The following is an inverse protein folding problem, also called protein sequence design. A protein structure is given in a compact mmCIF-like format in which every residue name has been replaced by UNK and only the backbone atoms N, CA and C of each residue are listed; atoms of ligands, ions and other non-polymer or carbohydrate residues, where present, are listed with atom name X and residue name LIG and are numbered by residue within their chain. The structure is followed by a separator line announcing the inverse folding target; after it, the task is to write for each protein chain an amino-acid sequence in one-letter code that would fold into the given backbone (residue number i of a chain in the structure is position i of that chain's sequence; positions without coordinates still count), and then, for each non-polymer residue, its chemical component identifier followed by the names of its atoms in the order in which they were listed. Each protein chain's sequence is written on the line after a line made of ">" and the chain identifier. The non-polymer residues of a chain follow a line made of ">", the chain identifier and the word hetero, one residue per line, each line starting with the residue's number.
data_IF_857024834760
#
_entry.id   IF_857024834760
#
_cell.length_a   1.000
_cell.length_b   1.000
_cell.length_c   1.000
_cell.angle_alpha   90.00
_cell.angle_beta   90.00
_cell.angle_gamma   90.00
#
_symmetry.space_group_name_H-M   'P 1'
#
loop_
_entity.id
_entity.type
_entity.pdbx_description
1 polymer ?
#
# COMPACT_ATOMS: atom_id res chain seq x y z
N UNK A 1 -44.19 21.54 -17.56
CA UNK A 1 -42.48 22.61 -17.31
C UNK A 1 -41.44 21.90 -17.94
N UNK A 2 -40.91 21.95 -19.23
CA UNK A 2 -40.42 21.12 -19.50
C UNK A 2 -38.87 21.54 -19.68
N UNK A 3 -37.39 21.03 -18.92
CA UNK A 3 -36.41 21.81 -19.07
C UNK A 3 -35.47 20.78 -19.63
N UNK A 4 -35.27 21.84 -20.82
CA UNK A 4 -33.81 21.18 -21.93
C UNK A 4 -33.06 21.13 -21.62
N UNK A 5 -31.88 20.08 -21.33
CA UNK A 5 -30.52 19.87 -21.35
C UNK A 5 -29.85 20.28 -22.69
N UNK A 6 -28.94 21.32 -22.56
CA UNK A 6 -28.34 21.50 -24.06
C UNK A 6 -27.22 20.90 -23.85
N UNK A 7 -27.05 19.37 -24.92
CA UNK A 7 -25.54 19.03 -25.22
C UNK A 7 -24.31 19.83 -25.87
N UNK A 8 -23.18 20.13 -24.68
CA UNK A 8 -21.99 21.37 -25.60
C UNK A 8 -21.37 20.09 -25.99
N UNK A 9 -21.04 20.18 -27.40
CA UNK A 9 -20.17 19.30 -28.09
C UNK A 9 -18.84 19.81 -27.94
N UNK A 10 -17.92 20.23 -27.51
CA UNK A 10 -15.95 20.50 -27.72
C UNK A 10 -15.80 19.86 -29.22
N UNK A 11 -15.69 20.16 -30.00
CA UNK A 11 -14.57 19.89 -31.20
C UNK A 11 -13.15 19.49 -30.93
N UNK A 12 -12.26 18.44 -30.96
CA UNK A 12 -11.07 18.35 -30.79
C UNK A 12 -10.97 18.67 -32.08
N UNK A 13 -10.07 19.39 -32.47
CA UNK A 13 -9.17 19.48 -33.79
C UNK A 13 -7.66 18.39 -33.78
N UNK A 14 -7.81 17.78 -34.60
CA UNK A 14 -6.82 17.24 -34.44
C UNK A 14 -5.35 17.54 -35.31
N UNK A 15 -4.34 17.90 -34.50
CA UNK A 15 -2.86 18.39 -35.08
C UNK A 15 -2.48 16.87 -35.84
N UNK A 16 -2.33 17.13 -36.86
CA UNK A 16 -1.03 16.59 -37.78
C UNK A 16 0.24 17.30 -37.40
N UNK A 17 1.02 15.98 -37.21
CA UNK A 17 2.97 16.58 -38.00
C UNK A 17 2.92 16.73 -39.20
N UNK A 18 3.21 17.54 -39.55
CA UNK A 18 3.81 17.53 -41.26
C UNK A 18 5.11 17.30 -41.18
N UNK A 19 5.33 16.27 -42.19
CA UNK A 19 6.70 15.42 -42.61
C UNK A 19 7.61 16.52 -43.68
N UNK A 20 8.77 17.18 -42.83
CA UNK A 20 9.44 18.06 -43.70
C UNK A 20 10.21 16.88 -44.33
N UNK A 21 10.55 16.48 -45.55
CA UNK A 21 11.31 15.47 -46.35
C UNK A 21 12.15 16.21 -46.73
N UNK A 22 13.08 16.97 -46.31
CA UNK A 22 14.09 18.01 -47.27
C UNK A 22 15.81 16.92 -47.65
N UNK A 23 15.74 16.66 -49.05
CA UNK A 23 16.75 15.97 -49.86
C UNK A 23 18.21 16.48 -49.64
N UNK A 24 19.37 15.86 -49.34
CA UNK A 24 20.50 16.03 -49.55
C UNK A 24 21.16 15.26 -50.48
N UNK A 25 21.90 15.66 -51.35
CA UNK A 25 22.58 15.20 -52.35
C UNK A 25 23.50 13.85 -52.31
N UNK A 26 23.54 13.28 -53.52
CA UNK A 26 24.20 12.05 -53.75
C UNK A 26 25.68 12.92 -53.88
N UNK A 27 26.59 11.89 -53.22
CA UNK A 27 28.12 12.10 -53.66
C UNK A 27 28.67 10.49 -53.53
N UNK A 28 28.44 9.96 -54.59
CA UNK A 28 29.41 8.80 -55.14
C UNK A 28 30.88 9.44 -54.94
N UNK A 29 31.54 7.58 -53.81
CA UNK A 29 32.83 7.77 -53.65
C UNK A 29 32.86 6.27 -53.77
N UNK A 30 32.98 5.62 -55.03
CA UNK A 30 34.15 4.84 -55.20
C UNK A 30 35.08 3.94 -53.71
N UNK A 31 34.15 2.29 -54.13
CA UNK A 31 35.32 1.01 -54.25
C UNK A 31 36.21 0.78 -53.52
N UNK A 32 36.21 0.57 -52.24
CA UNK A 32 37.43 -0.88 -52.05
C UNK A 32 36.68 -1.76 -51.27
N UNK A 33 36.61 -2.73 -51.44
CA UNK A 33 36.40 -3.90 -51.08
C UNK A 33 37.45 -4.86 -49.86
N UNK A 34 37.60 -4.68 -48.46
CA UNK A 34 38.06 -5.03 -47.84
C UNK A 34 37.28 -5.88 -46.55
N UNK A 35 37.01 -7.03 -47.09
CA UNK A 35 36.05 -7.88 -46.30
C UNK A 35 36.44 -8.32 -45.03
N UNK A 36 37.09 -7.56 -44.11
CA UNK A 36 36.90 -8.03 -42.93
C UNK A 36 35.86 -8.50 -42.12
N UNK A 37 36.01 -9.98 -41.61
CA UNK A 37 35.02 -10.50 -40.92
C UNK A 37 35.05 -9.87 -39.51
N UNK A 38 34.73 -9.09 -39.26
CA UNK A 38 34.51 -8.20 -38.20
C UNK A 38 32.88 -9.00 -37.36
N UNK A 39 33.24 -10.38 -36.84
CA UNK A 39 32.17 -10.48 -36.05
C UNK A 39 32.51 -9.85 -35.13
N UNK A 40 31.61 -8.63 -34.85
CA UNK A 40 30.66 -7.86 -33.62
C UNK A 40 29.79 -9.40 -32.76
N UNK A 41 30.21 -9.85 -31.73
CA UNK A 41 29.87 -10.34 -30.60
C UNK A 41 28.73 -9.34 -30.12
N UNK A 42 27.74 -9.86 -31.00
CA UNK A 42 26.44 -9.37 -30.05
C UNK A 42 26.42 -9.49 -28.76
N UNK A 43 26.67 -8.84 -28.00
CA UNK A 43 26.57 -9.11 -26.41
C UNK A 43 25.59 -7.91 -26.28
N UNK A 44 24.47 -9.00 -26.58
CA UNK A 44 23.00 -8.48 -25.80
C UNK A 44 23.42 -8.10 -24.60
N UNK A 45 23.16 -6.84 -24.75
CA UNK A 45 23.00 -5.55 -23.70
C UNK A 45 22.62 -6.07 -22.71
N UNK A 46 22.65 -6.88 -21.40
CA UNK A 46 21.40 -8.01 -20.69
C UNK A 46 21.04 -6.83 -19.64
N UNK A 47 19.55 -6.25 -19.92
CA UNK A 47 18.79 -5.44 -19.46
C UNK A 47 18.62 -5.32 -18.03
N UNK A 48 19.29 -4.52 -17.14
CA UNK A 48 18.94 -4.64 -16.03
C UNK A 48 17.65 -3.10 -15.49
N UNK A 49 17.62 -3.69 -14.19
CA UNK A 49 16.67 -2.65 -13.14
C UNK A 49 17.14 -1.37 -13.11
N UNK A 50 18.70 -1.11 -13.39
CA UNK A 50 19.41 0.31 -13.59
C UNK A 50 19.53 1.06 -14.88
N UNK A 51 18.90 -0.01 -15.97
CA UNK A 51 19.68 0.18 -17.41
C UNK A 51 18.33 1.66 -17.50
N UNK A 52 19.29 2.40 -18.51
CA UNK A 52 18.17 3.90 -18.41
C UNK A 52 18.27 3.45 -20.16
N UNK A 53 16.45 3.27 -20.29
CA UNK A 53 16.00 3.63 -21.64
C UNK A 53 16.29 4.61 -22.59
N UNK A 54 16.22 6.04 -22.11
CA UNK A 54 16.08 7.47 -22.68
C UNK A 54 15.10 7.16 -23.39
N UNK A 55 13.31 6.80 -22.61
CA UNK A 55 12.47 7.70 -23.70
C UNK A 55 12.47 8.62 -23.63
N UNK A 56 11.93 9.68 -24.61
CA UNK A 56 11.61 11.19 -24.18
C UNK A 56 10.97 11.57 -23.41
N UNK A 57 9.54 11.15 -23.01
CA UNK A 57 9.21 11.69 -21.53
C UNK A 57 10.12 11.24 -20.59
N UNK A 58 10.89 10.42 -20.48
CA UNK A 58 11.59 9.67 -19.46
C UNK A 58 13.24 9.74 -19.76
N UNK A 59 13.69 10.70 -19.80
CA UNK A 59 15.02 10.80 -20.41
C UNK A 59 16.29 9.84 -19.24
N UNK A 60 16.07 10.00 -18.52
CA UNK A 60 17.03 9.73 -17.42
C UNK A 60 16.29 8.62 -16.76
N UNK A 61 15.17 7.93 -16.84
CA UNK A 61 14.36 7.31 -15.91
C UNK A 61 14.96 5.86 -15.93
N UNK A 62 15.52 5.08 -14.91
CA UNK A 62 15.60 3.83 -14.87
C UNK A 62 14.46 2.60 -15.48
N UNK A 63 14.54 1.50 -15.95
CA UNK A 63 13.85 0.35 -15.51
C UNK A 63 13.18 0.58 -14.45
N UNK A 64 13.65 0.48 -13.42
CA UNK A 64 13.26 0.97 -12.30
C UNK A 64 12.39 1.75 -11.81
N UNK A 65 12.73 2.89 -12.12
CA UNK A 65 12.09 4.32 -11.89
C UNK A 65 10.66 4.10 -13.07
N UNK A 66 11.19 3.73 -14.09
CA UNK A 66 9.56 3.40 -14.92
C UNK A 66 8.38 2.42 -14.19
N UNK A 67 8.85 1.73 -14.33
CA UNK A 67 7.91 0.40 -13.18
C UNK A 67 7.40 1.04 -11.95
N UNK A 68 8.24 1.55 -11.12
CA UNK A 68 8.28 2.00 -9.53
C UNK A 68 7.41 3.55 -9.69
N UNK A 69 7.31 4.21 -10.49
CA UNK A 69 6.88 5.60 -10.30
C UNK A 69 6.15 6.40 -11.85
N UNK A 70 6.38 5.49 -12.97
CA UNK A 70 5.19 5.69 -13.85
C UNK A 70 4.49 4.83 -14.24
N UNK A 71 3.14 4.38 -13.55
CA UNK A 71 2.91 2.95 -14.01
C UNK A 71 2.19 3.66 -15.15
N UNK A 72 1.59 4.68 -15.27
CA UNK A 72 0.80 5.35 -16.76
C UNK A 72 1.93 5.05 -17.94
N UNK A 73 3.20 5.05 -18.03
CA UNK A 73 3.99 4.77 -18.77
C UNK A 73 4.31 3.38 -19.21
N UNK A 74 4.07 1.92 -18.12
CA UNK A 74 3.70 1.11 -18.11
C UNK A 74 2.69 0.49 -19.21
N UNK A 75 1.10 1.19 -18.49
CA UNK A 75 0.06 0.92 -18.95
C UNK A 75 -0.12 1.34 -20.64
N UNK A 76 0.72 2.37 -20.86
CA UNK A 76 0.94 2.99 -22.38
C UNK A 76 1.88 2.37 -23.02
N UNK A 77 3.25 1.47 -22.09
CA UNK A 77 3.84 0.48 -23.20
C UNK A 77 3.19 -0.54 -23.56
N UNK A 78 2.09 -1.63 -22.66
CA UNK A 78 1.25 -2.65 -23.14
C UNK A 78 0.35 -2.77 -24.36
N UNK A 79 -0.14 -1.41 -24.40
CA UNK A 79 -1.36 -0.98 -24.70
C UNK A 79 -0.38 -0.36 -26.12
N UNK A 80 0.49 0.25 -26.79
CA UNK A 80 1.53 0.23 -27.64
C UNK A 80 2.00 -1.06 -28.55
N UNK A 81 2.32 -2.42 -27.58
CA UNK A 81 2.33 -3.52 -27.52
C UNK A 81 1.32 -4.50 -28.34
N UNK A 82 0.06 -4.27 -27.72
CA UNK A 82 -0.96 -4.83 -28.33
C UNK A 82 -1.41 -4.47 -29.63
N UNK A 83 -1.29 -2.81 -29.98
CA UNK A 83 -1.55 -1.92 -31.26
C UNK A 83 -0.64 -2.82 -31.90
N UNK A 84 0.89 -3.34 -31.71
CA UNK A 84 1.96 -4.05 -32.96
C UNK A 84 2.66 -2.19 -33.35
N UNK A 85 2.79 -1.33 -32.14
CA UNK A 85 3.56 0.07 -32.63
C UNK A 85 4.52 -0.09 -31.79
N UNK A 86 5.71 -1.22 -31.57
CA UNK A 86 6.77 -0.88 -30.37
C UNK A 86 7.68 -0.73 -31.04
N UNK A 87 8.39 0.28 -30.75
CA UNK A 87 10.20 0.66 -31.33
C UNK A 87 11.11 -0.66 -30.59
N UNK A 88 12.03 -0.62 -31.70
CA UNK A 88 12.97 -1.81 -30.77
C UNK A 88 13.41 -2.12 -29.17
N UNK A 89 13.42 -0.71 -28.76
CA UNK A 89 13.68 -0.25 -27.61
C UNK A 89 12.82 -0.02 -26.26
N UNK A 90 11.36 0.18 -26.88
CA UNK A 90 10.18 -0.08 -26.78
C UNK A 90 9.92 -1.97 -26.27
N UNK A 91 10.15 -2.29 -26.95
CA UNK A 91 10.12 -4.06 -27.09
C UNK A 91 11.32 -4.53 -26.06
N UNK A 92 12.15 -4.21 -25.71
CA UNK A 92 13.63 -3.90 -25.18
C UNK A 92 12.55 -3.62 -23.37
N UNK A 93 12.11 -2.82 -23.43
CA UNK A 93 11.36 -2.40 -21.87
C UNK A 93 10.64 -3.44 -21.67
N UNK A 94 9.59 -4.15 -22.43
CA UNK A 94 8.82 -4.74 -22.24
C UNK A 94 9.06 -6.34 -21.75
N UNK A 95 10.17 -6.88 -22.81
CA UNK A 95 10.87 -8.01 -22.96
C UNK A 95 11.62 -8.32 -21.34
N UNK A 96 12.32 -7.45 -20.76
CA UNK A 96 12.80 -6.65 -19.62
C UNK A 96 11.48 -6.96 -18.45
N UNK A 97 10.80 -5.99 -18.30
CA UNK A 97 9.22 -6.10 -17.47
C UNK A 97 8.45 -7.36 -17.66
N UNK A 98 8.36 -8.01 -18.25
CA UNK A 98 8.23 -9.33 -18.68
C UNK A 98 8.82 -10.50 -17.75
N UNK A 99 10.08 -10.06 -17.57
CA UNK A 99 11.40 -11.05 -16.92
C UNK A 99 10.82 -11.18 -15.52
N UNK A 100 11.56 -12.39 -15.31
CA UNK A 100 11.44 -12.80 -13.94
C UNK A 100 11.66 -11.66 -12.66
N UNK A 101 13.04 -10.48 -13.15
CA UNK A 101 13.19 -9.46 -12.67
C UNK A 101 12.35 -8.40 -12.30
N UNK A 102 11.55 -8.32 -14.05
CA UNK A 102 10.76 -7.20 -13.91
C UNK A 102 9.70 -7.67 -13.32
N UNK A 103 8.90 -8.43 -13.90
CA UNK A 103 7.65 -9.48 -12.93
C UNK A 103 8.06 -9.20 -11.05
N UNK A 104 8.87 -9.36 -10.54
CA UNK A 104 9.32 -9.58 -9.09
C UNK A 104 9.65 -7.95 -8.74
N UNK A 105 9.70 -7.18 -9.58
CA UNK A 105 9.70 -5.48 -9.35
C UNK A 105 8.59 -5.77 -9.01
N UNK A 106 7.20 -5.66 -10.64
CA UNK A 106 6.14 -5.51 -10.43
C UNK A 106 5.09 -5.66 -9.09
N UNK A 107 5.65 -7.03 -8.56
CA UNK A 107 4.99 -7.29 -7.28
C UNK A 107 5.69 -6.60 -6.19
N UNK A 108 6.90 -6.31 -5.98
CA UNK A 108 7.49 -5.43 -5.37
C UNK A 108 6.81 -4.08 -5.06
N UNK A 109 5.98 -3.60 -6.05
CA UNK A 109 5.50 -1.65 -6.21
C UNK A 109 4.12 -2.03 -5.57
N UNK A 110 3.38 -3.20 -5.85
CA UNK A 110 2.43 -3.11 -5.79
C UNK A 110 1.70 -2.73 -4.40
N UNK A 111 0.52 -1.51 -4.66
CA UNK A 111 0.01 -0.56 -3.09
C UNK A 111 -0.87 -1.16 -3.02
N UNK A 112 -1.55 -1.06 -1.22
CA UNK A 112 -2.45 -1.76 -1.13
C UNK A 112 -3.30 -0.65 -1.15
N UNK A 113 -4.82 -0.92 -1.77
CA UNK A 113 -5.76 0.33 -2.02
C UNK A 113 -7.22 0.36 -0.78
N UNK A 114 -6.91 -0.69 0.07
CA UNK A 114 -7.89 -0.94 1.23
C UNK A 114 -6.89 -0.83 2.55
N UNK A 115 -7.79 -0.78 3.56
CA UNK A 115 -7.27 -0.82 5.10
C UNK A 115 -6.03 0.17 5.84
N UNK A 116 -6.07 0.21 6.85
CA UNK A 116 -5.08 1.36 7.72
C UNK A 116 -3.54 1.26 7.18
N UNK A 117 -3.18 0.61 5.92
CA UNK A 117 -1.76 1.10 4.95
C UNK A 117 -2.13 1.20 3.53
N UNK A 118 -3.27 1.62 3.43
CA UNK A 118 -3.92 1.94 2.12
C UNK A 118 -2.87 3.16 1.05
N UNK A 119 -2.56 2.83 0.01
CA UNK A 119 -1.55 3.77 -0.51
C UNK A 119 0.29 2.90 -0.27
N UNK A 120 0.57 2.20 0.89
CA UNK A 120 2.08 1.55 0.91
C UNK A 120 2.18 0.51 -0.17
N UNK A 121 2.98 0.43 -0.57
CA UNK A 121 3.94 -0.53 -1.09
C UNK A 121 3.34 -1.95 -0.32
N UNK A 122 3.27 -3.11 -0.46
CA UNK A 122 3.69 -4.35 -0.31
C UNK A 122 4.97 -4.60 0.97
N UNK A 123 5.76 -3.92 0.33
CA UNK A 123 7.16 -3.93 1.20
C UNK A 123 6.84 -2.85 2.80
N UNK A 124 6.27 -1.81 1.96
CA UNK A 124 6.62 -0.57 3.30
C UNK A 124 5.16 -1.15 3.97
N UNK A 125 4.23 -2.18 3.79
CA UNK A 125 3.39 -2.78 4.92
C UNK A 125 3.93 -3.56 5.29
N UNK A 126 4.89 -4.33 5.26
CA UNK A 126 5.24 -5.33 5.93
C UNK A 126 6.38 -5.08 6.66
N UNK A 127 7.41 -4.22 6.64
CA UNK A 127 8.04 -3.70 7.50
C UNK A 127 7.30 -2.74 8.23
N UNK A 128 6.65 -1.44 8.18
CA UNK A 128 5.67 -1.18 9.42
C UNK A 128 4.66 -1.88 10.58
N UNK A 129 4.08 -2.63 9.87
CA UNK A 129 3.71 -4.01 10.48
C UNK A 129 3.63 -5.26 10.26
N UNK A 130 5.00 -5.62 11.11
CA UNK A 130 4.80 -7.19 10.01
C UNK A 130 3.56 -8.64 10.81
N UNK A 131 2.65 -7.89 11.47
CA UNK A 131 1.79 -8.26 11.91
C UNK A 131 0.66 -8.37 11.24
N UNK A 132 0.39 -7.58 10.02
CA UNK A 132 -0.76 -6.76 9.51
C UNK A 132 -1.44 -8.18 9.07
N UNK A 133 -0.92 -9.30 8.09
CA UNK A 133 -1.14 -10.14 7.05
C UNK A 133 -2.05 -11.39 8.37
N UNK A 134 -0.71 -11.56 9.52
CA UNK A 134 -1.87 -12.40 10.61
C UNK A 134 -2.85 -11.79 11.02
N UNK A 135 -3.05 -10.47 11.54
CA UNK A 135 -4.40 -10.06 11.86
C UNK A 135 -5.24 -9.96 10.97
N UNK A 136 -5.04 -9.95 9.69
CA UNK A 136 -6.45 -9.96 8.55
C UNK A 136 -6.85 -11.33 8.07
N UNK A 137 -5.47 -12.05 8.18
CA UNK A 137 -6.19 -13.55 7.85
C UNK A 137 -6.81 -13.74 9.07
N UNK A 138 -7.00 -13.67 10.53
CA UNK A 138 -7.46 -13.80 11.11
C UNK A 138 -9.03 -13.32 11.19
N UNK A 139 -8.85 -11.94 10.94
CA UNK A 139 -10.47 -11.61 10.88
C UNK A 139 -11.38 -12.43 9.48
N UNK A 140 -10.72 -12.40 8.35
CA UNK A 140 -11.15 -12.86 7.64
C UNK A 140 -11.73 -14.37 7.99
N UNK A 141 -10.56 -15.36 8.48
CA UNK A 141 -11.34 -16.96 9.18
C UNK A 141 -12.36 -16.63 9.94
N UNK A 142 -12.58 -15.20 10.88
CA UNK A 142 -13.43 -15.19 11.84
C UNK A 142 -14.96 -14.82 10.85
N UNK A 143 -15.03 -14.16 10.14
CA UNK A 143 -16.08 -13.94 9.07
C UNK A 143 -16.54 -15.37 8.58
N UNK A 144 -15.69 -16.47 8.02
CA UNK A 144 -15.82 -17.05 6.66
C UNK A 144 -15.00 -16.69 5.81
N UNK A 145 -14.91 -15.91 5.82
CA UNK A 145 -13.91 -15.39 4.10
C UNK A 145 -12.91 -16.20 3.95
N UNK A 146 -12.40 -16.15 2.53
CA UNK A 146 -11.12 -16.12 2.09
C UNK A 146 -10.67 -15.09 1.63
N UNK A 147 -9.28 -14.92 2.13
CA UNK A 147 -8.62 -14.11 1.13
C UNK A 147 -8.90 -13.84 -0.14
N UNK A 148 -9.29 -12.62 -0.52
CA UNK A 148 -9.74 -12.22 -2.15
C UNK A 148 -8.57 -11.06 -2.61
N UNK A 149 -8.81 -11.09 -3.99
CA UNK A 149 -8.41 -9.52 -4.76
C UNK A 149 -7.10 -9.67 -4.27
N UNK A 150 -7.11 -7.95 -4.02
CA UNK A 150 -5.48 -7.53 -3.66
C UNK A 150 -4.73 -8.13 -2.08
N UNK A 151 -5.34 -8.55 -1.72
CA UNK A 151 -5.15 -9.01 0.04
C UNK A 151 -4.59 -10.26 -0.06
N UNK A 152 -5.36 -11.09 -0.83
CA UNK A 152 -4.76 -12.50 -1.68
C UNK A 152 -3.39 -12.37 -2.29
N UNK A 153 -3.17 -11.68 -2.71
CA UNK A 153 -2.03 -10.80 -3.60
C UNK A 153 -1.21 -10.73 -2.66
N UNK A 154 -1.15 -9.97 -1.82
CA UNK A 154 -0.57 -9.29 -0.66
C UNK A 154 0.30 -10.73 0.43
N UNK A 155 -0.97 -11.35 0.91
CA UNK A 155 -0.36 -12.99 1.74
C UNK A 155 0.93 -13.69 0.98
N UNK A 156 0.22 -14.21 -0.91
CA UNK A 156 1.22 -14.56 -1.37
C UNK A 156 2.28 -14.13 -1.78
N UNK A 157 2.48 -12.80 -1.89
CA UNK A 157 3.71 -11.96 -1.74
C UNK A 157 4.99 -11.73 -0.30
N UNK A 158 4.07 -11.86 0.59
CA UNK A 158 4.79 -11.60 2.32
C UNK A 158 5.41 -13.10 2.38
N UNK A 159 4.91 -14.67 2.11
CA UNK A 159 4.83 -15.53 1.81
C UNK A 159 6.11 -15.66 0.94
N UNK A 160 5.85 -15.37 0.02
CA UNK A 160 7.42 -15.53 -1.52
C UNK A 160 9.04 -14.50 -0.66
N UNK A 161 7.80 -13.16 -0.08
CA UNK A 161 9.15 -12.63 0.21
C UNK A 161 10.00 -13.29 1.90
N UNK A 162 9.33 -13.82 2.67
CA UNK A 162 9.86 -14.49 3.76
C UNK A 162 10.71 -15.43 3.60
N UNK A 163 10.18 -16.66 2.71
CA UNK A 163 10.98 -17.20 2.37
C UNK A 163 12.50 -17.38 1.32
N UNK A 164 12.14 -16.16 1.12
CA UNK A 164 13.73 -15.11 0.23
C UNK A 164 14.67 -14.69 1.04
N UNK A 165 13.81 -14.40 2.39
CA UNK A 165 14.54 -13.80 3.55
C UNK A 165 14.68 -12.39 3.36
N UNK A 166 13.57 -11.96 2.51
CA UNK A 166 14.02 -10.45 2.19
C UNK A 166 13.23 -9.74 3.40
N UNK A 167 12.32 -10.09 4.03
CA UNK A 167 11.47 -9.44 5.22
C UNK A 167 12.15 -10.34 6.38
N UNK A 168 12.77 -9.62 6.93
CA UNK A 168 13.04 -9.81 8.30
C UNK A 168 12.18 -9.70 9.30
N UNK A 169 10.94 -10.15 9.65
CA UNK A 169 9.83 -9.95 10.52
C UNK A 169 10.10 -10.91 11.61
N UNK A 170 10.71 -11.07 12.78
CA UNK A 170 10.28 -12.06 13.63
C UNK A 170 8.43 -12.14 13.98
N UNK A 171 7.86 -13.28 13.71
CA UNK A 171 6.54 -13.40 14.24
C UNK A 171 6.26 -13.04 15.88
N UNK A 172 6.80 -12.03 16.11
CA UNK A 172 6.31 -12.09 17.94
C UNK A 172 4.72 -11.62 17.80
N UNK A 173 4.24 -10.81 16.93
CA UNK A 173 2.85 -11.41 16.86
C UNK A 173 2.22 -12.22 16.59
N UNK A 174 2.40 -13.67 16.26
CA UNK A 174 2.29 -14.66 16.08
C UNK A 174 2.21 -15.43 17.85
N UNK A 175 3.23 -15.31 18.25
CA UNK A 175 3.74 -15.82 19.21
C UNK A 175 2.48 -15.23 20.65
N UNK A 176 2.77 -13.94 20.82
CA UNK A 176 2.18 -13.18 21.54
C UNK A 176 0.70 -13.03 21.28
N UNK A 177 -0.08 -13.17 20.39
CA UNK A 177 -1.13 -13.65 19.81
C UNK A 177 -2.17 -15.04 20.39
N UNK A 178 -0.77 -15.77 20.12
CA UNK A 178 -1.10 -17.30 20.52
C UNK A 178 -0.85 -17.52 22.28
N UNK A 179 -0.03 -16.94 22.76
CA UNK A 179 -0.06 -17.12 24.47
C UNK A 179 -1.02 -15.97 25.06
N UNK A 180 -1.35 -14.85 23.98
CA UNK A 180 -1.99 -13.50 24.88
C UNK A 180 -3.55 -13.85 24.55
N UNK A 181 -3.94 -14.08 23.33
CA UNK A 181 -5.13 -14.15 23.33
C UNK A 181 -6.12 -15.38 23.97
N UNK A 182 -5.90 -15.30 24.96
CA UNK A 182 -7.51 -15.47 25.28
C UNK A 182 -8.71 -14.98 24.84
N UNK A 183 -9.06 -15.34 24.22
CA UNK A 183 -10.39 -14.62 23.48
C UNK A 183 -10.90 -13.47 24.36
N UNK A 184 -10.96 -12.00 23.99
CA UNK A 184 -10.99 -11.30 24.82
C UNK A 184 -12.80 -11.20 24.69
N UNK A 185 -13.62 -11.37 25.36
CA UNK A 185 -15.15 -11.71 25.32
C UNK A 185 -15.46 -9.90 25.75
N UNK A 186 -16.40 -9.31 24.75
CA UNK A 186 -17.08 -8.23 25.53
C UNK A 186 -18.00 -8.62 26.78
N UNK A 187 -18.00 -9.60 26.95
CA UNK A 187 -18.35 -10.14 28.73
C UNK A 187 -17.03 -9.83 29.51
N UNK A 188 -16.10 -9.79 29.44
CA UNK A 188 -15.07 -9.50 30.15
C UNK A 188 -15.59 -8.37 31.02
N UNK A 189 -15.38 -8.13 32.39
CA UNK A 189 -16.07 -7.35 33.34
C UNK A 189 -14.37 -6.19 33.89
N UNK A 190 -14.52 -4.92 33.76
CA UNK A 190 -14.13 -4.05 34.85
C UNK A 190 -13.55 -4.75 36.47
N UNK A 191 -12.83 -4.88 37.23
CA UNK A 191 -12.87 -4.91 38.58
C UNK A 191 -12.36 -3.87 39.32
N UNK A 192 -12.45 -2.75 38.60
CA UNK A 192 -11.63 -1.36 39.25
C UNK A 192 -12.27 -0.34 38.12
N UNK A 193 -11.82 0.83 38.56
CA UNK A 193 -12.60 2.60 38.51
C UNK A 193 -13.97 2.56 38.15
N UNK A 194 -14.23 3.68 37.74
CA UNK A 194 -15.68 4.10 37.27
C UNK A 194 -16.80 3.12 36.97
N UNK A 195 -15.89 2.14 35.89
CA UNK A 195 -16.66 1.56 35.19
C UNK A 195 -16.54 -0.03 35.99
N UNK A 196 -16.46 -0.17 37.52
CA UNK A 196 -16.33 -1.66 37.88
C UNK A 196 -17.89 -2.52 37.72
N UNK A 197 -17.86 -3.53 37.36
CA UNK A 197 -19.07 -4.26 36.76
C UNK A 197 -19.09 -4.24 36.11
N UNK A 198 -18.82 -3.09 35.10
CA UNK A 198 -19.48 -2.84 33.56
C UNK A 198 -18.61 -4.06 32.64
N UNK A 199 -18.95 -4.61 31.59
CA UNK A 199 -18.66 -5.59 30.54
C UNK A 199 -18.03 -3.88 29.85
N UNK A 200 -17.03 -5.14 28.76
CA UNK A 200 -15.73 -4.49 28.11
C UNK A 200 -16.76 -3.60 26.83
N UNK A 201 -17.88 -4.53 26.10
CA UNK A 201 -18.72 -3.89 25.20
C UNK A 201 -19.86 -2.93 26.27
N UNK A 202 -19.76 -2.75 27.15
CA UNK A 202 -21.24 -2.17 27.78
C UNK A 202 -20.08 -0.60 27.92
N UNK A 203 -18.57 -0.96 27.92
CA UNK A 203 -18.01 0.75 28.36
C UNK A 203 -17.33 1.01 27.22
N UNK A 204 -17.00 0.00 26.12
CA UNK A 204 -17.13 0.12 24.54
C UNK A 204 -17.90 1.14 24.28
N UNK A 205 -19.11 1.20 24.55
CA UNK A 205 -20.48 1.55 24.38
C UNK A 205 -21.14 3.24 24.81
N UNK A 206 -21.04 2.99 26.39
CA UNK A 206 -21.41 4.07 26.79
C UNK A 206 -20.18 5.09 27.33
N UNK A 207 -18.73 4.59 26.62
CA UNK A 207 -17.73 5.22 27.39
C UNK A 207 -16.73 5.35 26.44
N UNK A 208 -16.90 5.12 24.79
CA UNK A 208 -15.56 5.08 23.90
C UNK A 208 -14.32 5.77 23.98
N UNK A 209 -14.38 6.77 24.87
CA UNK A 209 -13.00 7.64 25.25
C UNK A 209 -12.23 7.20 26.33
N UNK A 210 -12.95 6.17 26.74
CA UNK A 210 -12.23 5.99 28.22
C UNK A 210 -10.67 4.95 28.55
N UNK A 211 -10.86 4.75 27.39
CA UNK A 211 -9.64 3.87 26.90
C UNK A 211 -8.15 5.16 26.54
N UNK A 212 -8.71 6.25 26.26
CA UNK A 212 -7.67 7.22 25.94
C UNK A 212 -7.71 7.89 26.83
N UNK A 213 -8.36 8.35 28.44
CA UNK A 213 -8.61 8.94 29.49
C UNK A 213 -7.69 8.17 30.64
N UNK A 214 -7.63 6.63 30.45
CA UNK A 214 -6.62 6.35 31.18
C UNK A 214 -5.49 5.92 30.99
N UNK A 215 -5.25 5.77 29.80
CA UNK A 215 -3.89 5.86 28.93
C UNK A 215 -2.70 6.91 29.57
N UNK A 216 -3.68 8.26 29.22
CA UNK A 216 -3.67 9.95 29.60
C UNK A 216 -3.19 10.12 30.53
N UNK A 217 -3.54 9.35 31.91
CA UNK A 217 -3.26 9.72 33.47
C UNK A 217 -2.01 8.44 33.74
N UNK A 218 -2.39 7.39 33.21
CA UNK A 218 -1.05 5.87 33.87
C UNK A 218 -0.75 5.56 32.89
N UNK A 219 0.67 5.42 33.26
CA UNK A 219 1.62 5.14 31.83
C UNK A 219 2.30 3.75 32.46
N UNK A 220 1.28 2.59 33.27
CA UNK A 220 1.55 1.37 33.53
C UNK A 220 0.05 0.68 33.19
N UNK A 221 -0.51 0.67 32.01
CA UNK A 221 -1.67 -0.14 31.74
C UNK A 221 -2.01 -1.81 32.56
N UNK A 222 -3.03 -1.70 33.35
CA UNK A 222 -2.93 -2.98 34.04
C UNK A 222 -3.81 -4.08 32.81
N UNK A 223 -3.49 -5.23 33.12
CA UNK A 223 -3.76 -6.74 32.42
C UNK A 223 -5.05 -6.03 31.45
N UNK A 224 -6.22 -6.01 32.44
CA UNK A 224 -7.24 -5.90 32.03
C UNK A 224 -7.58 -4.51 31.18
N UNK A 225 -6.97 -3.28 31.39
CA UNK A 225 -7.08 -2.23 30.75
C UNK A 225 -6.35 -2.86 29.13
N UNK A 226 -5.17 -3.30 29.10
CA UNK A 226 -4.51 -3.90 28.26
C UNK A 226 -5.90 -4.84 26.75
N UNK A 227 -6.61 -5.58 27.79
CA UNK A 227 -7.18 -6.35 27.66
C UNK A 227 -8.71 -5.05 26.56
N UNK A 228 -9.16 -4.40 27.49
CA UNK A 228 -10.18 -3.59 26.97
C UNK A 228 -9.57 -2.65 25.84
N UNK A 229 -8.50 -1.95 25.77
CA UNK A 229 -7.64 -1.59 24.86
C UNK A 229 -7.82 -2.26 23.28
N UNK A 230 -7.39 -3.82 24.08
CA UNK A 230 -7.12 -4.69 22.27
C UNK A 230 -8.87 -4.54 22.09
N UNK A 231 -9.77 -4.78 22.72
CA UNK A 231 -11.13 -5.11 22.22
C UNK A 231 -12.21 -3.67 21.67
N UNK A 232 -11.38 -3.16 22.28
CA UNK A 232 -11.64 -1.41 21.80
C UNK A 232 -11.15 -1.15 20.54
N UNK A 233 -10.36 -1.80 20.12
CA UNK A 233 -9.54 -1.87 18.61
C UNK A 233 -10.33 -2.46 18.04
N UNK A 234 -10.70 -3.47 18.55
CA UNK A 234 -11.02 -4.99 17.31
C UNK A 234 -12.94 -4.38 17.64
N UNK A 235 -13.93 -3.50 17.68
CA UNK A 235 -14.99 -3.64 18.36
C UNK A 235 -15.57 -2.34 18.61
N UNK A 236 -14.85 -1.10 18.96
CA UNK A 236 -15.26 -0.15 19.37
C UNK A 236 -15.16 1.17 18.28
N UNK A 237 -16.06 2.02 18.26
CA UNK A 237 -16.44 3.15 17.36
C UNK A 237 -15.30 4.37 17.82
N UNK A 238 -14.32 4.15 17.08
CA UNK A 238 -13.36 4.79 16.55
C UNK A 238 -13.39 6.54 16.90
N UNK A 239 -14.87 7.06 15.86
CA UNK A 239 -15.17 7.90 15.70
C UNK A 239 -15.76 8.68 17.00
N UNK A 240 -16.69 7.82 17.75
CA UNK A 240 -17.07 8.59 18.32
C UNK A 240 -15.93 8.42 20.08
N UNK A 241 -14.82 7.81 20.14
CA UNK A 241 -13.63 7.77 20.80
C UNK A 241 -12.94 9.32 20.81
N UNK A 242 -12.90 9.61 19.50
CA UNK A 242 -11.99 10.80 18.94
C UNK A 242 -12.48 11.94 19.80
N UNK A 243 -14.12 11.76 19.31
CA UNK A 243 -14.97 13.08 20.05
C UNK A 243 -14.76 13.30 21.24
N UNK A 244 -14.97 11.92 21.86
CA UNK A 244 -14.38 12.14 23.34
C UNK A 244 -12.87 12.23 23.57
N UNK A 245 -11.76 12.25 23.10
CA UNK A 245 -10.56 12.81 23.30
C UNK A 245 -10.69 14.14 23.69
N UNK A 246 -11.63 15.05 23.02
CA UNK A 246 -11.85 16.27 23.24
C UNK A 246 -11.84 16.69 24.88
N UNK A 247 -12.70 15.57 25.04
CA UNK A 247 -13.29 15.63 26.39
C UNK A 247 -11.99 15.82 27.45
N UNK A 248 -10.66 14.39 27.10
CA UNK A 248 -9.91 14.26 27.76
C UNK A 248 -8.95 15.25 27.64
N UNK A 249 -8.79 15.85 26.61
CA UNK A 249 -7.78 17.02 26.65
C UNK A 249 -8.47 18.34 27.27
N UNK A 250 -9.84 18.36 27.05
CA UNK A 250 -10.20 19.54 27.89
C UNK A 250 -9.78 19.70 29.62
N UNK A 251 -10.25 18.05 30.19
CA UNK A 251 -9.90 18.25 31.36
C UNK A 251 -8.01 18.12 31.87
N UNK A 252 -7.52 17.71 31.14
CA UNK A 252 -5.63 17.80 31.07
C UNK A 252 -5.43 19.51 31.02
N UNK A 253 -6.05 20.17 30.22
CA UNK A 253 -5.93 21.46 30.83
C UNK A 253 -6.50 22.25 31.53
N UNK A 254 -7.61 21.52 32.41
CA UNK A 254 -8.33 21.90 33.91
C UNK A 254 -9.88 23.06 33.47
N UNK A 255 -9.66 23.13 32.14
CA UNK A 255 -11.08 23.33 31.23
C UNK A 255 -11.95 22.98 31.65
N UNK A 256 -12.30 21.71 32.13
CA UNK A 256 -13.33 20.63 32.50
C UNK A 256 -13.27 20.05 33.84
N UNK A 257 -13.47 19.97 34.60
CA UNK A 257 -13.82 19.51 35.90
C UNK A 257 -14.46 17.99 35.96
N UNK A 258 -13.69 17.08 35.76
CA UNK A 258 -14.70 15.62 36.14
C UNK A 258 -15.08 15.66 37.12
N UNK A 259 -16.54 15.42 36.83
CA UNK A 259 -17.43 14.76 37.66
C UNK A 259 -17.85 14.10 38.50
N UNK A 260 -16.82 13.28 38.11
CA UNK A 260 -16.39 11.22 38.24
C UNK A 260 -15.30 11.31 39.68
N UNK A 261 -14.54 12.74 39.87
CA UNK A 261 -13.84 12.56 40.78
C UNK A 261 -14.67 12.54 42.48
N UNK A 262 -15.67 12.81 42.33
CA UNK A 262 -15.97 12.70 43.88
C UNK A 262 -16.91 11.76 44.44
N UNK A 263 -16.32 11.08 44.45
CA UNK A 263 -16.67 9.33 45.08
C UNK A 263 -15.27 9.97 46.58
N UNK A 264 -15.82 11.21 47.33
CA UNK A 264 -15.65 10.66 48.92
C UNK A 264 -16.78 9.57 49.42
N UNK A 265 -15.63 8.32 49.16
CA UNK A 265 -15.64 7.13 50.35
C UNK A 265 -15.32 7.27 51.66
#
# INVERSE_FOLDING_TARGET
>A
MNSKTAESKHKLEEVTPSNENDGVPEKKHRRGNSTEDNSISNDSEILTEQTIMGFPSHPTSTNRELMTRHHSFVEWAHRKEAEGAVCSRLQDFLDWANSPDGKQLEEDCERLTFGVHKGKTFQETADADPGYHTRYAYMLKKDGEKPSGQFARYIKWFKKAKRSGRIHGEERWSRDMQQENGYVSGSEQFNFGCHRGHTFSQVAAEDPSYHLRFTSVNHNLNDIMRRYVRYFNLHGDQTAAREGELDCLAQHAGIIRPDWFDDTF
#
